data_IF_610136436657
#
_entry.id   IF_610136436657
#
_cell.length_a   1.000
_cell.length_b   1.000
_cell.length_c   1.000
_cell.angle_alpha   90.00
_cell.angle_beta   90.00
_cell.angle_gamma   90.00
#
_symmetry.space_group_name_H-M   'P 1'
#
loop_
_entity.id
_entity.type
_entity.pdbx_description
1 polymer ?
#
# COMPACT_ATOMS: atom_id res chain seq x y z
N UNK A 1 -16.04 -19.50 -8.25
CA UNK A 1 -15.68 -18.51 -7.94
C UNK A 1 -14.75 -18.13 -8.03
N UNK A 2 -13.60 -18.66 -6.88
CA UNK A 2 -12.33 -18.58 -6.86
C UNK A 2 -11.08 -18.67 -8.28
N UNK A 3 -11.83 -19.21 -9.06
CA UNK A 3 -10.90 -19.39 -10.21
C UNK A 3 -10.28 -18.41 -11.24
N UNK A 4 -11.33 -17.35 -10.72
CA UNK A 4 -10.89 -15.87 -11.73
C UNK A 4 -10.19 -15.28 -11.07
N UNK A 5 -9.14 -15.79 -9.50
CA UNK A 5 -8.27 -15.10 -9.24
C UNK A 5 -6.44 -15.90 -8.28
N UNK A 6 -6.94 -17.20 -9.27
CA UNK A 6 -5.45 -18.05 -9.13
C UNK A 6 -4.58 -17.53 -9.57
N UNK A 7 -4.06 -16.09 -9.96
CA UNK A 7 -3.13 -16.27 -11.09
C UNK A 7 -3.00 -14.24 -10.44
N UNK A 8 -1.89 -13.76 -10.28
CA UNK A 8 -1.80 -12.34 -10.55
C UNK A 8 -2.49 -11.75 -12.29
N UNK A 9 -2.00 -12.70 -13.55
CA UNK A 9 -2.60 -12.56 -14.16
C UNK A 9 -3.81 -12.03 -13.96
N UNK A 10 -4.96 -12.77 -13.81
CA UNK A 10 -6.29 -12.87 -13.61
C UNK A 10 -7.41 -12.10 -12.53
N UNK A 11 -6.27 -11.43 -11.38
CA UNK A 11 -6.61 -10.57 -10.41
C UNK A 11 -6.42 -9.12 -11.26
N UNK A 12 -5.26 -9.40 -11.99
CA UNK A 12 -5.23 -7.93 -12.56
C UNK A 12 -6.73 -7.49 -13.63
N UNK A 13 -6.36 -8.76 -14.36
CA UNK A 13 -7.42 -8.16 -15.35
C UNK A 13 -8.69 -8.07 -14.68
N UNK A 14 -9.36 -8.87 -13.82
CA UNK A 14 -10.54 -8.12 -13.51
C UNK A 14 -10.25 -6.69 -12.97
N UNK A 15 -9.25 -6.60 -12.14
CA UNK A 15 -8.85 -5.47 -11.07
C UNK A 15 -8.81 -3.90 -12.06
N UNK A 16 -8.68 -4.25 -13.53
CA UNK A 16 -8.58 -3.37 -14.49
C UNK A 16 -10.04 -3.11 -15.28
N UNK A 17 -10.57 -3.91 -15.26
CA UNK A 17 -11.65 -3.76 -15.89
C UNK A 17 -12.37 -3.17 -14.93
N UNK A 18 -12.82 -3.59 -13.33
CA UNK A 18 -13.45 -2.96 -12.38
C UNK A 18 -12.84 -1.24 -11.96
N UNK A 19 -11.65 -1.22 -11.99
CA UNK A 19 -11.14 0.30 -12.01
C UNK A 19 -12.12 1.17 -12.95
N UNK A 20 -11.97 0.62 -14.59
CA UNK A 20 -11.95 1.27 -15.71
C UNK A 20 -13.72 2.20 -15.55
N UNK A 21 -14.51 1.25 -14.66
CA UNK A 21 -15.97 1.08 -14.25
C UNK A 21 -16.44 2.35 -12.87
N UNK A 22 -14.92 2.26 -12.58
CA UNK A 22 -15.46 3.59 -11.00
C UNK A 22 -15.29 4.90 -11.71
N UNK A 23 -16.79 5.79 -11.21
CA UNK A 23 -16.80 6.89 -11.85
C UNK A 23 -16.34 8.14 -11.28
N UNK A 24 -15.49 7.90 -10.40
CA UNK A 24 -14.53 8.50 -9.63
C UNK A 24 -13.42 8.74 -9.83
N UNK A 25 -12.80 7.84 -10.25
CA UNK A 25 -11.55 8.07 -10.75
C UNK A 25 -10.71 8.49 -12.23
N UNK A 26 -9.89 9.35 -12.17
CA UNK A 26 -9.56 9.86 -13.79
C UNK A 26 -9.11 8.69 -14.72
N UNK A 27 -8.88 8.80 -15.60
CA UNK A 27 -8.44 7.47 -16.54
C UNK A 27 -6.42 7.28 -16.30
N UNK A 28 -5.87 8.50 -16.06
CA UNK A 28 -4.53 9.01 -15.67
C UNK A 28 -4.74 8.11 -14.08
N UNK A 29 -5.37 8.70 -13.55
CA UNK A 29 -4.91 8.30 -11.80
C UNK A 29 -5.39 7.06 -12.00
N UNK A 30 -6.06 6.25 -12.55
CA UNK A 30 -6.56 4.75 -12.85
C UNK A 30 -5.47 3.98 -13.64
N UNK A 31 -4.77 4.02 -14.81
CA UNK A 31 -3.23 4.34 -15.31
C UNK A 31 -2.61 3.67 -14.52
N UNK A 32 -2.00 4.82 -13.75
CA UNK A 32 -1.29 4.98 -12.65
C UNK A 32 -1.63 4.22 -11.89
N UNK A 33 -2.32 3.67 -11.10
CA UNK A 33 -3.00 2.46 -9.95
C UNK A 33 -2.64 1.31 -10.74
N UNK A 34 -2.97 0.83 -11.91
CA UNK A 34 -2.95 -0.42 -12.71
C UNK A 34 -1.11 -0.47 -12.60
N UNK A 35 -0.48 0.93 -13.20
CA UNK A 35 1.12 0.59 -13.27
C UNK A 35 1.81 0.21 -11.98
N UNK A 36 0.93 1.19 -11.04
CA UNK A 36 1.97 0.03 -9.20
C UNK A 36 1.43 -0.68 -8.96
N UNK A 37 0.32 -1.77 -9.59
CA UNK A 37 -0.22 -2.85 -8.82
C UNK A 37 0.63 -4.06 -9.85
N UNK A 38 0.94 -3.41 -11.09
CA UNK A 38 1.58 -4.33 -12.30
C UNK A 38 2.88 -4.81 -11.75
N UNK A 39 3.85 -3.94 -11.23
CA UNK A 39 4.85 -3.79 -10.75
C UNK A 39 4.67 -4.53 -9.55
N UNK A 40 4.02 -4.24 -8.30
CA UNK A 40 4.07 -4.66 -7.00
C UNK A 40 3.75 -6.73 -7.22
N UNK A 41 2.74 -6.84 -8.35
CA UNK A 41 2.97 -8.44 -8.70
C UNK A 41 3.63 -8.60 -9.75
N UNK A 42 4.75 -8.24 -10.12
CA UNK A 42 6.18 -8.49 -10.88
C UNK A 42 7.25 -8.82 -9.83
N UNK A 43 7.35 -8.04 -9.06
CA UNK A 43 7.97 -8.18 -7.83
C UNK A 43 8.03 -9.60 -7.03
N UNK A 44 7.06 -10.08 -7.26
CA UNK A 44 6.69 -11.92 -6.78
C UNK A 44 6.74 -12.75 -7.95
N UNK A 45 7.49 -13.14 -8.65
CA UNK A 45 7.81 -13.91 -9.92
C UNK A 45 7.51 -15.22 -9.79
N UNK A 46 7.80 -15.91 -8.25
CA UNK A 46 7.70 -16.88 -8.01
C UNK A 46 6.26 -17.41 -7.44
N UNK A 47 5.60 -16.00 -7.04
CA UNK A 47 4.13 -16.84 -6.63
C UNK A 47 3.29 -16.60 -7.90
N UNK A 48 2.44 -17.72 -7.67
CA UNK A 48 1.21 -18.45 -8.71
C UNK A 48 0.03 -16.81 -8.48
N UNK A 49 -0.18 -16.21 -7.50
CA UNK A 49 -1.28 -15.64 -7.55
C UNK A 49 -1.07 -14.93 -5.87
N UNK A 50 -2.93 -14.07 -6.05
CA UNK A 50 -2.12 -12.59 -4.43
C UNK A 50 -2.29 -13.40 -3.65
N UNK A 51 -3.33 -14.79 -3.55
CA UNK A 51 -3.33 -15.43 -1.77
C UNK A 51 -2.08 -15.82 -1.49
N UNK A 52 -0.93 -16.10 -2.04
CA UNK A 52 0.36 -16.95 -2.33
C UNK A 52 0.89 -15.27 -1.20
N UNK A 53 0.98 -13.92 -1.26
CA UNK A 53 1.76 -13.18 -1.06
C UNK A 53 1.24 -12.95 0.43
N UNK A 54 2.18 -12.41 1.51
CA UNK A 54 2.15 -12.65 2.82
C UNK A 54 2.40 -11.03 3.41
N UNK A 55 1.65 -10.56 4.24
CA UNK A 55 2.02 -9.45 4.74
C UNK A 55 3.59 -8.83 4.59
N UNK A 56 4.17 -9.79 5.33
CA UNK A 56 5.85 -9.53 5.21
C UNK A 56 6.43 -9.17 3.76
N UNK A 57 5.64 -9.96 2.79
CA UNK A 57 6.62 -9.62 1.30
C UNK A 57 6.22 -8.30 0.72
N UNK A 58 4.76 -7.57 1.51
CA UNK A 58 4.12 -6.38 1.36
C UNK A 58 5.33 -5.17 1.99
N UNK A 59 5.78 -5.65 3.11
CA UNK A 59 6.25 -4.55 3.70
C UNK A 59 7.77 -4.69 3.14
N UNK A 60 8.43 -5.52 2.54
CA UNK A 60 9.65 -6.35 2.14
C UNK A 60 9.83 -4.99 0.86
N UNK A 61 8.69 -5.56 0.27
CA UNK A 61 8.56 -4.75 -1.56
C UNK A 61 8.87 -3.29 -1.32
N UNK A 62 8.27 -2.44 0.22
CA UNK A 62 8.36 -1.19 0.17
C UNK A 62 9.60 -0.84 0.62
N UNK A 63 9.64 -1.60 1.79
CA UNK A 63 11.11 -1.43 2.46
C UNK A 63 12.59 -1.36 0.97
N UNK A 64 12.36 -2.22 0.50
CA UNK A 64 13.23 -2.37 -0.78
C UNK A 64 13.46 -1.24 -2.11
N UNK A 65 12.39 -0.57 -1.99
CA UNK A 65 11.90 0.51 -2.61
C UNK A 65 12.17 1.78 -2.46
N UNK A 66 12.43 1.91 -1.01
CA UNK A 66 12.10 3.12 -0.08
C UNK A 66 12.94 4.75 -0.58
N UNK A 67 14.18 4.04 -1.51
CA UNK A 67 14.68 4.70 -1.99
C UNK A 67 14.37 5.38 -3.62
N UNK A 68 14.15 4.34 -4.01
CA UNK A 68 12.90 5.12 -5.26
C UNK A 68 12.06 6.20 -5.24
N UNK A 69 11.13 6.02 -4.26
CA UNK A 69 10.39 7.08 -4.08
C UNK A 69 10.71 8.52 -4.11
N UNK A 70 10.90 9.52 -4.96
CA UNK A 70 11.30 10.82 -4.47
C UNK A 70 10.38 11.10 -4.20
N UNK A 71 9.18 11.16 -3.80
CA UNK A 71 7.84 12.02 -3.38
C UNK A 71 7.59 11.03 -2.01
N UNK A 72 7.20 11.43 -0.63
CA UNK A 72 6.42 10.85 0.45
C UNK A 72 5.46 10.22 -0.19
N UNK A 73 4.73 11.19 -1.03
CA UNK A 73 3.30 11.10 -0.96
C UNK A 73 3.04 9.61 -2.07
N UNK A 74 4.01 9.67 -3.25
CA UNK A 74 3.91 8.88 -4.29
C UNK A 74 3.96 6.89 -3.00
N UNK A 75 4.83 7.02 -2.24
CA UNK A 75 4.57 6.17 -1.34
C UNK A 75 3.35 5.59 -0.77
N UNK A 76 2.54 6.86 0.10
CA UNK A 76 1.12 6.50 0.42
C UNK A 76 0.11 6.64 -1.04
N UNK A 77 0.47 6.83 -2.10
CA UNK A 77 -0.79 6.70 -2.99
C UNK A 77 -0.45 5.15 -3.73
N UNK A 78 0.77 4.69 -3.50
CA UNK A 78 1.56 3.47 -4.01
C UNK A 78 0.81 2.09 -3.18
N UNK A 79 0.86 2.64 -2.01
CA UNK A 79 0.82 1.58 -0.53
C UNK A 79 -0.76 1.61 -0.25
N UNK A 80 -1.69 2.68 -0.98
CA UNK A 80 -2.91 2.60 -1.27
C UNK A 80 -3.64 2.30 -2.08
N UNK A 81 -3.09 1.98 -3.54
CA UNK A 81 -3.10 1.37 -4.47
C UNK A 81 -3.17 -0.05 -4.07
N UNK A 82 -2.42 -0.36 -3.53
CA UNK A 82 -1.79 -2.29 -3.34
C UNK A 82 -3.22 -2.86 -2.35
N UNK A 83 -3.24 -1.94 -1.22
CA UNK A 83 -4.09 -2.01 0.19
C UNK A 83 -5.68 -1.88 -0.96
N UNK A 84 -6.16 -1.30 -1.66
CA UNK A 84 -7.42 -1.13 -2.36
C UNK A 84 -7.44 -2.38 -3.64
N UNK A 85 -6.57 -2.79 -3.72
CA UNK A 85 -6.46 -3.99 -4.93
C UNK A 85 -7.00 -4.83 -3.53
N UNK A 86 -6.28 -5.81 -3.18
CA UNK A 86 -5.74 -6.38 -1.89
C UNK A 86 -7.79 -6.53 -1.34
N UNK A 87 -8.45 -5.05 -0.62
CA UNK A 87 -9.63 -5.18 -0.20
C UNK A 87 -10.61 -5.66 -1.22
N UNK A 88 -10.39 -5.00 -2.03
CA UNK A 88 -11.55 -5.74 -3.36
C UNK A 88 -11.59 -6.99 -3.42
N UNK A 89 -10.30 -7.69 -3.88
CA UNK A 89 -10.00 -9.08 -4.00
C UNK A 89 -10.60 -9.94 -2.50
N UNK A 90 -10.40 -9.11 -1.38
CA UNK A 90 -10.87 -9.91 -0.31
C UNK A 90 -12.17 -9.69 -0.59
N UNK A 91 -13.22 -8.59 -0.78
CA UNK A 91 -14.72 -8.64 -0.87
C UNK A 91 -15.28 -9.63 -2.14
N UNK A 92 -14.57 -9.41 -2.99
CA UNK A 92 -14.93 -10.35 -4.38
C UNK A 92 -15.00 -11.58 -4.13
N UNK A 93 -13.98 -12.43 -3.68
CA UNK A 93 -13.15 -13.62 -4.19
C UNK A 93 -13.18 -14.28 -2.71
N UNK A 94 -13.52 -13.96 -1.29
CA UNK A 94 -13.51 -14.28 -0.10
C UNK A 94 -12.05 -14.56 0.01
N UNK A 95 -10.82 -14.22 -0.52
CA UNK A 95 -8.96 -14.10 -0.11
C UNK A 95 -9.12 -14.21 1.40
N UNK A 96 -7.62 -14.96 1.78
CA UNK A 96 -7.65 -14.54 3.04
C UNK A 96 -7.27 -12.85 3.17
N UNK A 97 -7.74 -12.18 4.04
CA UNK A 97 -7.43 -10.96 3.94
C UNK A 97 -6.14 -10.37 4.37
N UNK A 98 -4.97 -9.99 3.59
CA UNK A 98 -3.94 -9.32 3.63
C UNK A 98 -4.13 -7.82 4.11
N UNK A 99 -5.20 -7.32 5.07
CA UNK A 99 -5.02 -6.22 5.48
C UNK A 99 -3.61 -6.38 6.42
N UNK A 100 -3.27 -4.78 5.38
CA UNK A 100 -2.05 -3.89 5.67
C UNK A 100 -2.29 -2.90 7.05
N UNK A 101 -3.14 -3.91 7.77
CA UNK A 101 -3.29 -3.35 9.09
C UNK A 101 -2.32 -2.32 9.88
N UNK A 102 -1.61 -1.69 10.68
CA UNK A 102 -0.23 -0.86 10.91
C UNK A 102 0.91 -0.80 10.64
N UNK A 103 0.86 -0.80 8.68
CA UNK A 103 1.69 0.37 8.18
C UNK A 103 1.68 1.79 8.95
N UNK A 104 0.73 2.36 8.58
CA UNK A 104 0.14 3.44 9.08
C UNK A 104 -1.15 3.42 10.29
N UNK A 105 -0.17 3.98 11.56
CA UNK A 105 -1.61 3.54 12.75
C UNK A 105 -2.43 4.86 12.53
N UNK A 106 -3.71 4.29 13.13
CA UNK A 106 -4.84 5.50 13.03
C UNK A 106 -4.19 6.79 13.57
N UNK A 107 -3.09 7.18 14.20
CA UNK A 107 -2.33 8.30 14.53
C UNK A 107 -1.89 8.84 13.38
N UNK A 108 -1.42 8.26 11.96
CA UNK A 108 -0.66 8.94 11.33
C UNK A 108 -1.67 9.55 10.19
N UNK A 109 -1.05 10.90 10.57
CA UNK A 109 -2.22 12.24 9.57
C UNK A 109 -1.99 11.51 8.16
N UNK A 110 -3.47 11.34 7.27
CA UNK A 110 -3.32 11.84 5.86
C UNK A 110 -2.41 12.36 5.66
N UNK A 111 -1.64 12.31 4.36
CA UNK A 111 -0.31 13.44 3.42
C UNK A 111 -1.13 14.63 3.63
N UNK A 112 -2.50 14.73 2.93
CA UNK A 112 -3.05 16.22 2.82
C UNK A 112 -3.33 17.03 4.04
N UNK A 113 -3.20 16.39 4.86
CA UNK A 113 -3.84 16.87 6.45
C UNK A 113 -2.73 17.45 7.02
N UNK A 114 -1.24 16.64 6.75
CA UNK A 114 -0.02 16.84 6.92
C UNK A 114 0.68 18.17 6.64
N UNK A 115 0.40 18.18 5.24
CA UNK A 115 0.23 19.62 4.20
C UNK A 115 0.00 20.76 4.79
N UNK A 116 -1.46 20.61 5.21
CA UNK A 116 -1.90 21.21 6.01
C UNK A 116 -1.65 22.24 7.47
N UNK A 117 -0.37 21.32 8.52
CA UNK A 117 -0.14 21.95 9.41
C UNK A 117 0.99 22.78 9.03
N UNK A 118 0.68 24.22 9.35
CA UNK A 118 1.98 25.15 9.73
C UNK A 118 2.81 24.89 10.31
N UNK A 119 3.99 24.68 9.38
CA UNK A 119 5.50 24.26 9.53
C UNK A 119 5.61 24.39 11.46
N UNK A 120 5.38 23.79 11.89
CA UNK A 120 5.95 24.45 13.46
C UNK A 120 7.34 23.82 13.72
N UNK A 121 8.27 25.24 14.57
CA UNK A 121 9.45 25.22 14.61
C UNK A 121 10.47 24.04 14.73
N UNK A 122 11.58 24.32 14.34
CA UNK A 122 12.71 22.64 13.91
C UNK A 122 12.36 21.80 15.35
N UNK A 123 12.18 20.62 14.80
CA UNK A 123 11.89 19.73 15.66
C UNK A 123 13.36 19.28 16.13
N UNK A 124 13.44 19.57 17.53
CA UNK A 124 15.04 18.94 18.03
C UNK A 124 15.38 17.46 17.75
N UNK A 125 16.19 17.18 17.64
CA UNK A 125 16.14 15.56 17.40
C UNK A 125 16.16 14.95 18.68
N UNK A 126 15.33 14.10 19.01
CA UNK A 126 15.48 13.15 20.25
C UNK A 126 16.26 12.34 20.66
N UNK A 127 16.85 12.90 21.77
CA UNK A 127 18.19 11.96 21.85
C UNK A 127 17.81 10.63 22.63
N UNK A 128 18.15 9.84 22.12
CA UNK A 128 17.77 8.38 22.42
C UNK A 128 18.91 7.42 23.41
N UNK A 129 19.74 8.38 23.77
CA UNK A 129 21.13 8.11 24.69
C UNK A 129 20.78 8.52 25.99
N UNK A 130 19.04 8.82 27.03
CA UNK A 130 19.19 9.31 28.14
C UNK A 130 18.40 7.72 28.79
N UNK A 131 19.43 6.73 29.67
CA UNK A 131 18.30 6.01 30.53
C UNK A 131 17.42 6.58 31.24
N UNK A 132 15.94 6.09 30.85
CA UNK A 132 15.14 6.42 31.54
C UNK A 132 15.23 5.96 33.36
N UNK A 133 15.02 6.90 34.14
CA UNK A 133 14.84 6.42 35.37
C UNK A 133 13.66 6.35 35.78
N UNK A 134 13.03 5.60 35.53
CA UNK A 134 11.71 5.55 36.18
C UNK A 134 11.70 5.22 37.42
N UNK A 135 11.28 5.99 38.25
CA UNK A 135 11.14 5.95 39.66
C UNK A 135 9.70 5.98 39.63
N UNK A 136 9.65 4.70 40.29
CA UNK A 136 8.17 4.15 41.18
C UNK A 136 7.55 4.59 42.09
#
# INVERSE_FOLDING_TARGET
MAAQCASFRSALAWYADHVSKRRRLTGVDAGRQLAWIREFCASFPRRAGPTEVTQRDVVVYFAERCDRFAEPLEWYYRYKAVETFYDEMSRTFALPVNHIRGLYDESDLAPELQRRIPMRDRLVPVNWSRKDDYAY
#
